data_IF_756561612122
#
_entry.id   IF_756561612122
#
_cell.length_a   1.000
_cell.length_b   1.000
_cell.length_c   1.000
_cell.angle_alpha   90.00
_cell.angle_beta   90.00
_cell.angle_gamma   90.00
#
_symmetry.space_group_name_H-M   'P 1'
#
loop_
_entity.id
_entity.type
_entity.pdbx_description
1 polymer ?
#
# COMPACT_ATOMS: atom_id res chain seq x y z
N UNK A 1 44.91 -8.68 12.98
CA UNK A 1 46.10 -9.95 13.06
C UNK A 1 45.21 -11.08 13.46
N UNK A 2 44.79 -11.95 13.11
CA UNK A 2 44.54 -13.52 13.54
C UNK A 2 42.96 -14.14 12.02
N UNK A 3 44.03 -14.49 10.86
CA UNK A 3 43.30 -14.91 10.29
C UNK A 3 42.91 -16.73 10.48
N UNK A 4 42.04 -17.14 10.75
CA UNK A 4 41.58 -18.22 10.37
C UNK A 4 40.86 -18.93 9.00
N UNK A 5 41.99 -19.76 8.93
CA UNK A 5 41.34 -20.38 7.59
C UNK A 5 40.73 -21.72 8.26
N UNK A 6 39.38 -22.19 7.70
CA UNK A 6 39.22 -23.35 8.01
C UNK A 6 39.00 -23.96 6.52
N UNK A 7 39.41 -24.99 5.85
CA UNK A 7 39.42 -25.13 4.61
C UNK A 7 39.03 -26.59 5.44
N UNK A 8 37.79 -26.79 4.76
CA UNK A 8 36.81 -28.12 4.91
C UNK A 8 36.10 -28.39 3.69
N UNK A 9 36.59 -29.11 2.73
CA UNK A 9 35.80 -30.14 1.65
C UNK A 9 35.62 -29.04 0.55
N UNK A 10 36.14 -29.30 -0.96
CA UNK A 10 36.35 -28.63 -2.43
C UNK A 10 35.31 -28.29 -2.88
N UNK A 11 34.31 -27.50 -2.77
CA UNK A 11 34.04 -25.95 -2.66
C UNK A 11 34.16 -24.43 -2.18
N UNK A 12 34.92 -23.67 -3.53
CA UNK A 12 35.01 -22.10 -2.95
C UNK A 12 33.69 -21.92 -3.28
N UNK A 13 32.81 -21.85 -2.40
CA UNK A 13 31.89 -20.70 -2.44
C UNK A 13 32.57 -19.48 -2.31
N UNK A 14 32.25 -18.74 -3.79
CA UNK A 14 32.58 -17.23 -3.85
C UNK A 14 31.99 -16.41 -2.85
N UNK A 15 32.50 -15.95 -1.74
CA UNK A 15 31.93 -14.83 -1.18
C UNK A 15 31.17 -13.82 -1.74
N UNK A 16 30.11 -13.97 -2.73
CA UNK A 16 29.56 -12.87 -2.90
C UNK A 16 28.92 -11.80 -1.71
N UNK A 17 30.29 -11.25 -1.52
CA UNK A 17 29.33 -10.28 -1.12
C UNK A 17 29.07 -8.66 -1.52
N UNK A 18 27.74 -9.35 -1.94
CA UNK A 18 26.53 -8.28 -2.76
C UNK A 18 27.18 -7.12 -1.80
N UNK A 19 27.25 -5.86 -1.95
CA UNK A 19 27.21 -4.41 -1.65
C UNK A 19 25.53 -4.24 -1.68
N UNK A 20 24.62 -4.84 -0.61
CA UNK A 20 23.72 -4.74 -0.26
C UNK A 20 23.26 -3.23 -0.55
N UNK A 21 22.20 -2.70 -1.30
CA UNK A 21 21.48 -1.39 -1.02
C UNK A 21 21.54 -0.88 0.03
N UNK A 22 21.36 0.28 0.32
CA UNK A 22 20.69 0.51 1.26
C UNK A 22 20.04 2.32 1.52
N UNK A 23 19.08 2.59 2.17
CA UNK A 23 18.61 3.84 2.02
C UNK A 23 19.57 4.62 2.47
N UNK A 24 19.32 5.96 2.44
CA UNK A 24 20.26 7.14 3.04
C UNK A 24 20.14 7.49 4.15
N UNK A 25 18.98 7.53 4.62
CA UNK A 25 18.79 7.37 6.32
C UNK A 25 17.27 7.29 6.86
N UNK A 26 16.97 7.50 7.87
CA UNK A 26 15.86 7.33 8.41
C UNK A 26 14.84 7.36 7.63
N UNK A 27 14.80 8.88 7.14
CA UNK A 27 13.82 9.18 6.55
C UNK A 27 13.46 8.61 4.98
N UNK A 28 14.56 8.57 4.49
CA UNK A 28 14.24 7.29 3.45
C UNK A 28 13.60 5.86 3.14
N UNK A 29 14.23 5.33 4.51
CA UNK A 29 13.39 4.01 5.03
C UNK A 29 12.06 4.37 5.27
N UNK A 30 11.54 5.50 6.26
CA UNK A 30 9.97 5.61 6.77
C UNK A 30 9.31 5.71 5.89
N UNK A 31 9.70 6.89 4.79
CA UNK A 31 8.60 7.03 3.56
C UNK A 31 8.55 6.10 2.30
N UNK A 32 9.73 5.48 2.37
CA UNK A 32 9.29 3.97 1.68
C UNK A 32 8.77 2.87 1.82
N UNK A 33 8.94 2.95 3.37
CA UNK A 33 8.21 1.83 3.43
C UNK A 33 6.63 1.98 4.00
N UNK A 34 6.43 3.83 4.42
CA UNK A 34 4.82 4.35 4.68
C UNK A 34 4.63 4.00 3.03
N UNK A 35 5.42 4.82 2.19
CA UNK A 35 4.90 3.93 0.81
C UNK A 35 4.34 2.42 0.09
N UNK A 36 4.86 1.60 0.77
CA UNK A 36 4.33 0.65 0.85
C UNK A 36 3.73 -0.23 1.41
N UNK A 37 3.28 0.64 2.26
CA UNK A 37 1.62 -0.04 3.23
C UNK A 37 0.88 0.85 2.66
N UNK A 38 1.28 2.47 2.51
CA UNK A 38 -0.23 3.45 2.13
C UNK A 38 -0.38 3.21 0.12
N UNK A 39 -1.63 2.55 0.53
CA UNK A 39 -1.83 1.47 -1.46
C UNK A 39 -3.50 1.42 -1.07
N UNK A 40 -3.72 0.88 -2.34
CA UNK A 40 -5.25 0.74 -2.40
C UNK A 40 -6.25 0.65 -1.36
N UNK A 41 -5.51 -0.57 -0.71
CA UNK A 41 -5.88 -0.86 0.23
C UNK A 41 -6.57 -0.12 1.43
N UNK A 42 -6.09 1.47 1.34
CA UNK A 42 -6.04 2.60 2.39
C UNK A 42 -7.20 2.81 1.73
N UNK A 43 -7.14 3.45 0.48
CA UNK A 43 -8.01 4.40 -0.33
C UNK A 43 -9.50 3.52 -0.70
N UNK A 44 -9.79 2.54 -1.12
CA UNK A 44 -10.98 1.58 -1.28
C UNK A 44 -11.38 0.57 0.11
N UNK A 45 -10.07 -0.40 0.08
CA UNK A 45 -10.89 -1.35 0.88
C UNK A 45 -11.40 -0.91 2.65
N UNK A 46 -10.25 0.12 3.12
CA UNK A 46 -10.52 0.81 4.40
C UNK A 46 -12.15 0.93 4.37
N UNK A 47 -12.18 2.08 3.81
CA UNK A 47 -13.55 3.36 3.65
C UNK A 47 -15.12 2.59 3.73
N UNK A 48 -14.84 0.92 2.41
CA UNK A 48 -15.71 0.33 2.64
C UNK A 48 -15.90 -0.31 3.91
N UNK A 49 -14.98 -1.01 4.45
CA UNK A 49 -14.85 -2.16 5.61
C UNK A 49 -15.61 -1.50 6.90
N UNK A 50 -15.18 -0.02 6.81
CA UNK A 50 -15.28 1.00 8.19
C UNK A 50 -16.74 0.92 7.56
N UNK A 51 -17.70 1.36 6.91
CA UNK A 51 -18.63 1.50 6.47
C UNK A 51 -19.61 0.39 6.52
N UNK A 52 -19.08 -0.84 6.21
CA UNK A 52 -20.00 -2.19 6.38
C UNK A 52 -20.29 -2.57 7.73
N UNK A 53 -18.89 -2.65 8.51
CA UNK A 53 -18.79 -3.10 9.69
C UNK A 53 -18.74 -2.13 10.95
N UNK A 54 -19.79 -1.22 10.66
CA UNK A 54 -20.25 -0.59 11.65
C UNK A 54 -19.17 1.16 12.42
N UNK A 55 -18.44 1.53 11.19
CA UNK A 55 -18.05 3.05 11.40
C UNK A 55 -16.79 3.06 12.14
N UNK A 56 -17.73 4.02 13.27
CA UNK A 56 -16.37 4.17 14.35
C UNK A 56 -15.92 3.47 14.96
N UNK A 57 -17.23 1.99 15.49
CA UNK A 57 -16.65 0.69 16.55
C UNK A 57 -15.38 -0.01 15.82
N UNK A 58 -15.64 0.08 14.20
CA UNK A 58 -14.78 -0.67 12.98
C UNK A 58 -13.91 0.09 13.28
N UNK A 59 -13.30 1.51 13.75
CA UNK A 59 -12.19 2.56 12.98
C UNK A 59 -11.30 2.14 14.89
N UNK A 60 -11.89 2.13 15.78
CA UNK A 60 -11.47 1.85 16.88
C UNK A 60 -11.14 0.60 17.30
N UNK A 61 -11.38 -0.38 16.86
CA UNK A 61 -10.99 -1.79 16.91
C UNK A 61 -9.55 -1.99 15.81
N UNK A 62 -9.37 -1.05 14.37
CA UNK A 62 -8.38 -1.05 13.99
C UNK A 62 -7.52 -0.26 14.54
N UNK A 63 -7.53 1.14 15.34
CA UNK A 63 -6.30 1.60 15.64
C UNK A 63 -6.09 0.68 17.01
N UNK A 64 -6.60 -0.06 18.13
CA UNK A 64 -6.22 -0.85 18.86
C UNK A 64 -5.51 -2.03 18.61
N UNK A 65 -5.85 -2.48 17.08
CA UNK A 65 -5.11 -3.51 16.49
C UNK A 65 -3.42 -2.87 15.76
N UNK A 66 -3.66 -1.80 15.08
CA UNK A 66 -2.15 -1.09 14.64
C UNK A 66 -1.53 -0.62 15.53
N UNK A 67 -2.19 -0.36 16.88
CA UNK A 67 -1.15 0.00 17.87
C UNK A 67 -0.39 -0.76 18.55
N UNK A 68 -0.91 -2.41 18.54
CA UNK A 68 -0.52 -3.52 19.46
C UNK A 68 0.08 -4.21 18.63
N UNK A 69 -0.68 -4.96 17.83
CA UNK A 69 -0.49 -6.10 17.18
C UNK A 69 0.19 -5.90 15.80
N UNK A 70 -0.23 -4.86 15.26
CA UNK A 70 0.40 -4.46 13.95
C UNK A 70 2.10 -3.41 13.99
N UNK A 71 1.73 -3.13 15.39
CA UNK A 71 3.11 -2.30 15.76
C UNK A 71 4.13 -3.85 15.52
N UNK A 72 3.77 -4.48 16.46
CA UNK A 72 4.85 -5.33 16.74
C UNK A 72 5.48 -6.33 16.00
N UNK A 73 4.53 -6.47 15.09
CA UNK A 73 4.41 -7.19 14.02
C UNK A 73 5.67 -6.78 12.81
N UNK A 74 5.63 -4.98 12.42
CA UNK A 74 6.28 -4.44 11.63
C UNK A 74 7.65 -4.50 12.58
N UNK A 75 7.49 -4.35 13.52
CA UNK A 75 8.93 -4.10 14.22
C UNK A 75 9.82 -5.76 14.01
N UNK A 76 8.62 -6.48 14.48
CA UNK A 76 9.45 -8.10 13.87
C UNK A 76 9.86 -8.02 12.85
N UNK A 77 9.51 -8.03 11.62
CA UNK A 77 9.70 -8.13 10.05
C UNK A 77 11.12 -7.28 9.24
N UNK A 78 10.79 -6.04 10.06
CA UNK A 78 12.30 -5.04 9.67
C UNK A 78 13.02 -5.72 10.49
N UNK A 79 12.78 -6.39 11.63
CA UNK A 79 14.23 -6.63 12.60
C UNK A 79 14.83 -7.80 11.74
N UNK A 80 13.68 -8.66 11.21
CA UNK A 80 14.31 -10.00 10.66
C UNK A 80 15.47 -9.45 9.19
N UNK A 81 14.88 -8.34 9.11
CA UNK A 81 15.47 -7.95 7.45
C UNK A 81 16.85 -7.40 7.82
N UNK A 82 16.56 -6.29 9.03
CA UNK A 82 18.32 -5.64 9.28
C UNK A 82 18.80 -6.82 9.78
N UNK A 83 18.36 -7.67 10.58
CA UNK A 83 19.84 -8.96 10.89
C UNK A 83 20.25 -9.74 10.29
N UNK A 84 19.54 -10.18 9.03
CA UNK A 84 19.92 -11.30 8.03
C UNK A 84 20.81 -10.39 6.73
N UNK A 85 20.19 -9.26 6.52
CA UNK A 85 20.77 -8.49 5.40
C UNK A 85 20.17 -9.46 4.34
N UNK A 86 19.00 -9.95 4.42
CA UNK A 86 18.60 -11.35 3.45
C UNK A 86 17.31 -10.77 2.68
N UNK A 87 16.49 -11.04 1.65
CA UNK A 87 15.11 -11.67 1.60
C UNK A 87 14.51 -12.12 2.37
N UNK A 88 13.04 -12.46 2.26
CA UNK A 88 12.19 -13.17 3.30
C UNK A 88 13.15 -14.91 3.21
N UNK A 89 13.04 -15.45 2.25
CA UNK A 89 13.40 -16.93 2.06
C UNK A 89 14.98 -16.94 3.10
N UNK A 90 16.15 -16.12 2.46
CA UNK A 90 17.09 -16.21 3.41
C UNK A 90 17.35 -15.83 4.53
N UNK A 91 16.16 -14.78 4.73
CA UNK A 91 16.33 -14.50 6.11
C UNK A 91 15.26 -15.54 7.16
N UNK A 92 14.72 -16.43 6.80
CA UNK A 92 14.23 -17.10 7.49
C UNK A 92 15.15 -18.42 7.87
N UNK A 93 15.86 -18.57 6.18
CA UNK A 93 16.76 -19.71 6.44
C UNK A 93 17.93 -19.44 7.42
N UNK A 94 18.49 -18.27 7.51
CA UNK A 94 19.32 -17.96 8.59
C UNK A 94 18.91 -18.14 9.75
N UNK A 95 17.99 -18.20 10.91
CA UNK A 95 17.87 -18.83 11.88
C UNK A 95 17.52 -19.73 11.90
N UNK A 96 16.76 -20.50 11.02
CA UNK A 96 16.44 -21.80 11.10
C UNK A 96 16.97 -22.55 9.78
N UNK A 97 18.04 -23.76 9.87
CA UNK A 97 18.49 -24.32 8.42
C UNK A 97 17.55 -25.68 8.38
N UNK A 98 16.28 -25.50 8.40
CA UNK A 98 15.15 -26.59 8.44
C UNK A 98 14.04 -26.08 6.58
N UNK A 99 13.78 -27.50 6.41
CA UNK A 99 12.91 -27.37 5.65
C UNK A 99 11.71 -26.53 5.83
N UNK A 100 11.43 -26.45 7.06
CA UNK A 100 9.57 -25.57 6.91
C UNK A 100 10.63 -24.06 7.52
N UNK A 101 11.20 -23.57 8.06
CA UNK A 101 11.92 -22.23 7.62
C UNK A 101 12.12 -21.75 6.27
N UNK A 102 12.70 -22.36 4.94
CA UNK A 102 12.91 -21.92 4.04
C UNK A 102 10.97 -22.21 3.33
N UNK A 103 10.12 -22.61 3.16
CA UNK A 103 8.87 -22.70 2.94
C UNK A 103 8.14 -21.93 3.34
N UNK A 104 8.45 -21.42 5.17
CA UNK A 104 7.83 -20.18 5.46
C UNK A 104 8.54 -18.66 4.70
N UNK A 105 9.62 -18.58 4.53
CA UNK A 105 10.06 -17.87 3.58
C UNK A 105 10.11 -17.40 1.96
N UNK A 106 9.63 -18.43 1.73
CA UNK A 106 8.95 -18.84 0.57
C UNK A 106 7.51 -18.31 0.46
N UNK A 107 6.64 -18.62 0.89
CA UNK A 107 5.15 -18.12 1.29
C UNK A 107 5.37 -16.41 1.34
N UNK A 108 6.34 -16.31 2.12
CA UNK A 108 5.98 -14.57 2.22
C UNK A 108 6.91 -13.80 1.17
N UNK A 109 7.64 -14.70 0.29
CA UNK A 109 7.95 -14.07 -1.18
C UNK A 109 7.13 -14.52 -2.37
N UNK A 110 6.18 -15.25 -2.34
CA UNK A 110 5.10 -15.65 -3.37
C UNK A 110 4.35 -14.44 -3.16
N UNK A 111 3.88 -13.89 -2.20
CA UNK A 111 2.43 -13.41 -2.02
C UNK A 111 2.71 -11.87 -2.97
N UNK A 112 3.73 -11.21 -2.37
CA UNK A 112 3.71 -10.13 -3.69
C UNK A 112 4.19 -10.41 -5.02
N UNK A 113 4.82 -11.67 -5.33
CA UNK A 113 4.86 -12.00 -6.64
C UNK A 113 3.58 -12.16 -7.79
N UNK A 114 2.69 -12.93 -6.83
CA UNK A 114 1.14 -12.88 -7.31
C UNK A 114 0.27 -11.93 -6.82
N UNK A 115 0.72 -10.71 -5.61
CA UNK A 115 -0.13 -9.70 -6.41
C UNK A 115 0.33 -8.47 -7.68
N UNK A 116 1.76 -8.77 -7.69
CA UNK A 116 1.74 -7.44 -8.84
C UNK A 116 1.20 -7.71 -9.89
N UNK A 117 1.30 -8.66 -10.68
CA UNK A 117 0.64 -8.72 -11.97
C UNK A 117 -1.33 -8.32 -11.86
N UNK A 118 -2.15 -8.01 -10.75
CA UNK A 118 -3.36 -7.25 -10.86
C UNK A 118 -3.22 -6.22 -9.90
N UNK A 119 -2.50 -5.54 -9.43
CA UNK A 119 -2.32 -4.34 -9.07
C UNK A 119 -1.87 -3.90 -10.32
N UNK A 120 -1.06 -4.03 -11.03
CA UNK A 120 -0.12 -3.66 -11.84
C UNK A 120 -1.55 -3.22 -13.10
N UNK A 121 -2.89 -4.09 -13.12
CA UNK A 121 -4.27 -3.81 -13.87
C UNK A 121 -4.92 -2.97 -13.68
N UNK A 122 -4.89 -2.33 -12.14
CA UNK A 122 -5.76 -1.71 -11.40
C UNK A 122 -5.12 -0.64 -11.38
N UNK A 123 -3.88 -0.24 -10.97
CA UNK A 123 -2.77 0.56 -11.35
C UNK A 123 -3.12 1.58 -12.77
N UNK A 124 -3.50 0.61 -13.55
CA UNK A 124 -3.44 1.12 -15.10
C UNK A 124 -5.09 1.67 -15.32
N UNK A 125 -5.84 1.32 -15.02
CA UNK A 125 -7.59 1.46 -14.86
C UNK A 125 -7.36 3.09 -14.04
N UNK A 126 -6.41 3.21 -12.71
CA UNK A 126 -6.13 4.41 -12.14
C UNK A 126 -5.73 5.36 -12.68
N UNK A 127 -4.42 5.08 -13.96
CA UNK A 127 -3.99 6.03 -15.14
C UNK A 127 -5.56 6.66 -16.05
N UNK A 128 -5.69 5.68 -16.20
CA UNK A 128 -6.96 5.41 -17.61
C UNK A 128 -8.20 6.83 -17.03
N UNK A 129 -8.26 6.55 -15.79
CA UNK A 129 -9.59 7.35 -14.91
C UNK A 129 -8.36 9.21 -14.52
N UNK A 130 -7.47 9.15 -13.90
CA UNK A 130 -6.65 10.65 -14.12
C UNK A 130 -6.54 11.07 -15.58
N UNK A 131 -6.39 10.17 -16.85
CA UNK A 131 -6.64 11.02 -18.32
C UNK A 131 -7.81 11.55 -18.35
N UNK A 132 -8.94 11.01 -18.65
CA UNK A 132 -10.14 11.60 -18.70
C UNK A 132 -10.41 12.12 -18.15
N UNK A 133 -9.80 12.27 -16.36
CA UNK A 133 -10.97 13.70 -15.82
C UNK A 133 -9.45 15.16 -16.54
N UNK A 134 -8.56 14.75 -16.53
CA UNK A 134 -7.68 15.59 -17.27
C UNK A 134 -8.26 16.36 -18.68
N UNK A 135 -8.86 15.54 -19.62
CA UNK A 135 -9.29 15.45 -20.63
C UNK A 135 -10.77 16.46 -20.32
N UNK A 136 -11.52 16.47 -18.93
CA UNK A 136 -12.66 17.47 -19.17
C UNK A 136 -14.05 16.21 -18.65
N UNK A 137 -13.61 14.58 -19.32
CA UNK A 137 -14.50 13.68 -19.37
C UNK A 137 -15.29 13.35 -18.31
N UNK A 138 -15.46 14.03 -17.33
CA UNK A 138 -15.86 13.61 -15.70
C UNK A 138 -17.28 13.15 -15.89
N UNK A 139 -18.57 13.92 -16.36
CA UNK A 139 -19.87 13.08 -17.00
C UNK A 139 -19.54 11.97 -17.60
N UNK A 140 -18.56 11.59 -18.27
CA UNK A 140 -18.28 10.31 -18.90
C UNK A 140 -18.18 9.10 -18.27
N UNK A 141 -17.27 9.37 -16.90
CA UNK A 141 -17.04 8.61 -16.11
C UNK A 141 -17.57 8.18 -14.64
N UNK A 142 -19.13 9.15 -14.57
CA UNK A 142 -20.22 9.10 -13.66
C UNK A 142 -21.08 7.93 -14.64
N UNK A 143 -21.33 7.99 -15.89
CA UNK A 143 -22.10 6.44 -15.94
C UNK A 143 -22.09 5.20 -15.64
N UNK A 144 -23.29 4.30 -15.54
CA UNK A 144 -22.99 3.09 -15.17
C UNK A 144 -22.43 2.14 -15.66
N UNK A 145 -21.84 2.52 -17.05
CA UNK A 145 -21.33 1.63 -17.71
C UNK A 145 -19.96 2.07 -18.49
N UNK A 146 -19.63 2.92 -17.78
CA UNK A 146 -18.51 3.49 -18.68
C UNK A 146 -17.14 2.09 -18.01
N UNK A 147 -16.92 1.91 -16.99
CA UNK A 147 -16.34 1.03 -16.22
C UNK A 147 -16.33 -0.40 -16.85
N UNK A 148 -17.73 -0.66 -17.14
CA UNK A 148 -17.61 -2.40 -17.94
C UNK A 148 -17.06 -2.08 -19.18
N UNK A 149 -17.30 -1.18 -19.56
CA UNK A 149 -16.80 -1.03 -21.13
C UNK A 149 -15.56 -0.95 -21.63
N UNK A 150 -14.79 -0.01 -20.51
CA UNK A 150 -13.48 -0.21 -20.41
C UNK A 150 -12.37 -0.88 -20.29
N UNK A 151 -12.99 -1.82 -19.10
CA UNK A 151 -12.46 -3.28 -18.72
C UNK A 151 -12.53 -4.32 -19.80
N UNK A 152 -13.92 -4.22 -20.53
CA UNK A 152 -13.83 -5.01 -21.53
C UNK A 152 -13.42 -4.92 -22.87
N UNK A 153 -12.43 -3.60 -23.35
CA UNK A 153 -11.68 -3.03 -24.30
C UNK A 153 -10.25 -3.69 -23.75
N UNK A 154 -9.88 -5.07 -24.47
CA UNK A 154 -8.69 -5.57 -24.36
C UNK A 154 -7.41 -4.68 -24.43
N UNK A 155 -7.53 -3.88 -25.67
CA UNK A 155 -6.45 -3.16 -26.01
C UNK A 155 -6.27 -1.84 -25.48
N UNK A 156 -6.98 -0.95 -24.85
CA UNK A 156 -7.11 0.04 -24.13
C UNK A 156 -6.55 -0.28 -22.54
N UNK A 157 -7.11 -1.61 -22.25
CA UNK A 157 -6.61 -1.64 -20.63
C UNK A 157 -5.35 -2.60 -20.62
N UNK A 158 -4.80 -3.28 -21.82
CA UNK A 158 -3.79 -3.66 -21.70
C UNK A 158 -2.58 -2.18 -22.12
N UNK A 159 -2.55 -1.00 -22.75
CA UNK A 159 -1.97 0.12 -23.41
C UNK A 159 -1.77 0.60 -21.63
N UNK A 160 -2.47 0.79 -20.95
CA UNK A 160 -2.65 1.30 -19.30
C UNK A 160 -2.44 0.46 -18.83
N UNK A 161 -1.88 -0.84 -18.89
CA UNK A 161 -1.48 -1.86 -18.10
C UNK A 161 0.03 -1.31 -17.79
N UNK A 162 0.42 -2.08 -19.38
CA UNK A 162 2.03 -1.85 -19.40
C UNK A 162 2.44 -0.48 -19.17
N UNK A 163 1.59 0.71 -19.42
CA UNK A 163 2.45 2.05 -19.03
C UNK A 163 2.47 2.06 -17.26
N UNK A 164 1.50 1.62 -16.78
CA UNK A 164 1.74 1.67 -15.65
C UNK A 164 2.78 0.65 -14.77
N UNK A 165 3.00 -0.58 -15.27
CA UNK A 165 4.43 -1.69 -15.28
C UNK A 165 5.25 -0.65 -15.51
N UNK A 166 5.39 -0.12 -16.67
CA UNK A 166 6.88 0.32 -17.41
C UNK A 166 7.06 2.05 -16.41
N UNK A 167 6.45 2.29 -15.33
CA UNK A 167 6.47 3.54 -15.04
C UNK A 167 7.26 2.52 -13.23
N UNK A 168 6.42 1.71 -13.22
CA UNK A 168 6.71 1.17 -12.11
C UNK A 168 8.48 -0.39 -11.77
N UNK A 169 8.86 -0.22 -13.29
CA UNK A 169 9.82 -1.30 -13.84
C UNK A 169 11.08 -0.36 -13.77
N UNK A 170 10.79 0.83 -14.21
CA UNK A 170 11.68 2.14 -14.64
C UNK A 170 12.18 2.70 -13.40
N UNK A 171 11.34 2.94 -12.51
CA UNK A 171 11.66 3.16 -10.76
C UNK A 171 12.85 2.09 -10.23
N UNK A 172 12.26 1.15 -9.84
CA UNK A 172 13.06 -0.41 -9.45
C UNK A 172 14.34 -0.25 -10.09
N UNK A 173 14.03 -0.19 -11.68
CA UNK A 173 15.16 -0.36 -12.59
C UNK A 173 16.98 0.98 -11.59
N UNK A 174 16.05 1.61 -11.47
CA UNK A 174 16.90 3.29 -10.56
C UNK A 174 17.48 2.62 -9.73
N UNK A 175 17.32 1.29 -8.81
CA UNK A 175 17.69 1.39 -7.57
C UNK A 175 17.00 1.32 -6.20
N UNK A 176 17.80 1.30 -5.26
CA UNK A 176 16.72 1.49 -4.08
C UNK A 176 17.15 3.21 -3.89
N UNK A 177 17.96 3.78 -3.60
CA UNK A 177 18.46 5.25 -3.20
C UNK A 177 17.56 6.13 -4.31
N UNK A 178 18.41 5.83 -5.66
CA UNK A 178 17.61 6.99 -6.73
C UNK A 178 16.08 6.75 -7.64
N UNK A 179 15.69 5.32 -7.15
CA UNK A 179 14.72 5.34 -7.81
C UNK A 179 13.40 5.00 -6.60
N UNK A 180 13.32 3.99 -5.51
CA UNK A 180 11.91 3.97 -4.56
C UNK A 180 12.55 5.00 -3.90
N UNK A 181 13.55 5.26 -2.72
CA UNK A 181 13.57 6.29 -2.03
C UNK A 181 13.08 7.50 -2.06
N UNK A 182 14.05 8.31 -3.49
CA UNK A 182 13.78 9.66 -3.89
C UNK A 182 12.02 10.19 -4.21
N UNK A 183 11.57 9.00 -5.39
CA UNK A 183 9.70 8.73 -5.83
C UNK A 183 9.29 9.03 -4.28
N UNK A 184 9.70 7.88 -3.24
CA UNK A 184 8.82 7.82 -2.36
C UNK A 184 8.69 9.38 -1.34
N UNK A 185 10.19 10.40 -1.14
CA UNK A 185 10.35 11.15 -0.70
C UNK A 185 9.25 12.39 -1.25
N UNK A 186 8.97 12.33 -2.80
CA UNK A 186 8.46 13.21 -3.84
C UNK A 186 6.98 12.59 -3.23
N UNK A 187 6.59 11.42 -3.49
CA UNK A 187 5.17 11.00 -3.62
C UNK A 187 3.83 11.31 -2.06
N UNK A 188 5.11 10.86 -1.44
CA UNK A 188 4.76 10.56 -0.11
C UNK A 188 3.79 12.21 0.82
N UNK A 189 4.60 12.88 0.94
CA UNK A 189 4.30 14.43 1.05
C UNK A 189 2.90 14.69 0.27
N UNK A 190 3.22 14.62 -1.02
CA UNK A 190 2.25 15.12 -1.85
C UNK A 190 0.82 14.71 -1.75
N UNK A 191 0.87 13.18 -1.51
CA UNK A 191 -0.31 12.16 -1.06
C UNK A 191 -0.73 12.89 -0.05
N UNK A 192 -0.02 13.22 1.08
CA UNK A 192 -0.71 14.12 2.69
C UNK A 192 -1.61 15.02 2.29
N UNK A 193 -1.08 15.83 1.34
CA UNK A 193 -1.84 17.18 1.44
C UNK A 193 -3.09 17.35 0.22
N UNK A 194 -2.89 16.29 -0.80
CA UNK A 194 -3.84 15.87 -1.66
C UNK A 194 -5.11 15.20 -0.78
N UNK A 195 -4.90 14.42 -0.02
CA UNK A 195 -5.76 13.80 1.37
C UNK A 195 -6.45 14.69 1.93
N UNK A 196 -5.14 15.65 3.16
CA UNK A 196 -6.18 16.70 3.55
C UNK A 196 -7.35 17.54 2.51
N UNK A 197 -6.69 17.79 1.09
CA UNK A 197 -7.56 18.64 0.46
C UNK A 197 -8.96 18.13 0.30
N UNK A 198 -8.91 16.97 -0.03
CA UNK A 198 -10.05 16.29 -0.41
C UNK A 198 -10.90 15.83 0.52
N UNK A 199 -10.28 15.71 1.70
CA UNK A 199 -11.15 15.34 2.84
C UNK A 199 -11.35 16.41 3.55
N UNK A 200 -10.81 17.78 3.69
CA UNK A 200 -11.63 18.99 3.81
C UNK A 200 -12.88 19.25 2.66
N UNK A 201 -12.81 18.70 1.42
CA UNK A 201 -13.95 19.65 0.44
C UNK A 201 -15.16 18.21 0.82
N UNK A 202 -14.89 17.35 1.26
CA UNK A 202 -15.74 16.58 1.42
C UNK A 202 -16.33 16.22 2.59
N UNK A 203 -15.70 16.71 3.54
CA UNK A 203 -16.23 17.15 4.92
C UNK A 203 -17.26 18.56 4.65
N UNK A 204 -16.95 19.27 3.61
CA UNK A 204 -17.66 20.60 3.37
C UNK A 204 -19.01 20.67 2.98
N UNK A 205 -19.72 19.27 2.37
CA UNK A 205 -20.69 19.40 1.57
C UNK A 205 -21.81 18.86 2.51
N UNK A 206 -22.70 19.83 2.09
CA UNK A 206 -24.53 19.35 2.38
C UNK A 206 -24.35 17.99 3.02
N UNK A 207 -24.90 17.46 4.33
CA UNK A 207 -25.33 16.11 4.53
C UNK A 207 -24.24 15.06 4.93
N UNK A 208 -22.31 15.96 4.53
CA UNK A 208 -21.42 14.96 5.01
C UNK A 208 -21.19 14.67 6.67
N UNK A 209 -21.43 15.90 7.23
CA UNK A 209 -21.09 15.47 8.50
C UNK A 209 -22.10 14.50 9.32
N UNK A 210 -22.97 13.84 8.80
CA UNK A 210 -23.68 12.53 9.68
C UNK A 210 -22.62 11.24 8.98
N UNK A 211 -22.08 11.44 8.10
CA UNK A 211 -21.13 10.50 7.52
C UNK A 211 -19.72 10.54 8.56
N UNK A 212 -19.38 11.70 8.32
CA UNK A 212 -18.41 11.94 9.94
C UNK A 212 -18.22 11.71 11.37
N UNK A 213 -19.46 11.63 11.60
CA UNK A 213 -20.56 10.86 12.93
C UNK A 213 -19.96 9.68 13.17
N UNK A 214 -20.48 8.82 11.95
CA UNK A 214 -20.49 7.74 11.75
C UNK A 214 -19.54 7.16 11.39
N UNK A 215 -18.77 7.66 11.10
CA UNK A 215 -16.78 7.09 11.01
C UNK A 215 -15.90 7.12 11.87
N UNK A 216 -16.52 8.46 12.76
CA UNK A 216 -15.76 9.05 13.70
C UNK A 216 -16.17 8.54 15.26
N UNK A 217 -17.25 8.75 15.93
CA UNK A 217 -18.07 8.25 16.70
C UNK A 217 -18.33 6.29 17.07
N UNK A 218 -17.72 6.07 17.70
CA UNK A 218 -18.04 4.52 18.10
C UNK A 218 -19.52 4.42 18.75
N UNK A 219 -20.17 3.42 17.70
CA UNK A 219 -21.66 2.99 18.77
C UNK A 219 -21.27 1.43 18.84
N UNK A 220 -21.36 1.20 19.87
CA UNK A 220 -21.38 -0.28 20.27
C UNK A 220 -22.66 -1.27 19.93
N UNK A 221 -23.88 -1.06 19.41
CA UNK A 221 -24.96 -1.44 18.95
C UNK A 221 -24.28 -1.91 17.66
N UNK A 222 -23.73 -1.57 16.66
CA UNK A 222 -22.90 -1.65 15.62
C UNK A 222 -21.70 -3.08 15.75
N UNK A 223 -21.68 -3.37 16.86
CA UNK A 223 -19.99 -3.91 17.39
C UNK A 223 -20.88 -5.20 16.44
N UNK A 224 -20.06 -6.22 15.73
CA UNK A 224 -19.99 -8.22 15.36
C UNK A 224 -18.64 -8.47 15.75
N UNK A 225 -18.93 -9.57 16.37
CA UNK A 225 -17.50 -10.24 15.96
C UNK A 225 -16.61 -10.36 14.07
N UNK A 226 -17.54 -9.57 13.66
CA UNK A 226 -17.24 -9.94 11.88
C UNK A 226 -16.25 -8.41 12.20
N UNK A 227 -16.63 -7.61 12.68
CA UNK A 227 -16.07 -6.37 13.05
C UNK A 227 -14.49 -6.13 13.19
N UNK A 228 -14.23 -7.15 13.90
CA UNK A 228 -12.89 -7.80 14.44
C UNK A 228 -12.12 -8.46 14.04
N UNK A 229 -12.53 -9.71 13.01
CA UNK A 229 -11.72 -10.38 12.00
C UNK A 229 -11.09 -9.53 10.98
N UNK A 230 -12.70 -8.18 10.58
CA UNK A 230 -12.36 -7.52 9.46
C UNK A 230 -11.78 -6.83 9.40
N UNK A 231 -11.52 -6.01 10.50
CA UNK A 231 -10.34 -4.83 11.09
C UNK A 231 -8.98 -5.49 11.32
N UNK A 232 -8.96 -6.56 11.71
CA UNK A 232 -7.63 -7.79 11.68
C UNK A 232 -6.87 -7.74 10.15
N UNK A 233 -7.82 -8.24 9.61
CA UNK A 233 -7.49 -8.46 8.06
C UNK A 233 -7.09 -7.42 7.11
N UNK A 234 -7.83 -6.30 7.54
CA UNK A 234 -7.43 -5.29 7.07
C UNK A 234 -5.86 -4.31 7.39
N UNK A 235 -5.64 -4.83 8.81
CA UNK A 235 -4.16 -3.66 9.20
C UNK A 235 -3.16 -4.97 8.98
N UNK A 236 -3.35 -6.11 8.86
CA UNK A 236 -2.40 -6.97 7.79
C UNK A 236 -1.96 -6.84 6.84
N UNK A 237 -3.53 -6.28 5.44
CA UNK A 237 -3.51 -6.21 4.30
C UNK A 237 -2.32 -4.60 4.44
N UNK A 238 -3.03 -3.66 4.92
CA UNK A 238 -2.20 -2.22 5.27
C UNK A 238 -1.06 -2.22 5.57
N UNK A 239 -0.71 -2.63 6.29
CA UNK A 239 0.75 -2.39 7.04
C UNK A 239 1.63 -3.27 6.32
N UNK A 240 1.11 -3.91 5.13
CA UNK A 240 2.14 -5.24 4.48
C UNK A 240 2.57 -6.19 5.11
N UNK A 241 2.00 -6.69 6.22
CA UNK A 241 2.11 -8.19 7.02
C UNK A 241 2.64 -9.22 6.18
N UNK A 242 3.74 -9.83 6.60
CA UNK A 242 3.09 -11.38 6.02
C UNK A 242 3.73 -11.28 4.27
N UNK A 243 3.88 -10.18 4.17
CA UNK A 243 4.70 -9.82 2.42
C UNK A 243 5.91 -9.84 2.08
N UNK A 244 6.94 -10.15 3.08
CA UNK A 244 8.17 -9.83 2.53
C UNK A 244 8.07 -8.65 2.53
N UNK A 245 7.70 -7.71 2.17
CA UNK A 245 8.13 -6.00 2.44
C UNK A 245 8.82 -5.80 3.17
N UNK A 246 8.69 -5.70 4.27
CA UNK A 246 8.82 -5.56 6.02
C UNK A 246 10.38 -5.89 6.12
N UNK A 247 10.36 -7.14 5.60
CA UNK A 247 11.81 -8.02 5.72
C UNK A 247 13.03 -7.26 4.50
N UNK A 248 12.40 -7.04 3.21
CA UNK A 248 13.38 -6.92 2.48
C UNK A 248 13.75 -4.95 2.32
N UNK A 249 12.44 -4.42 2.92
CA UNK A 249 13.10 -3.23 3.56
C UNK A 249 13.69 -2.87 4.63
N UNK A 250 13.80 -3.60 5.58
CA UNK A 250 14.63 -3.70 6.42
C UNK A 250 15.98 -4.15 6.50
N UNK A 251 16.30 -4.85 5.63
CA UNK A 251 17.47 -5.49 5.27
C UNK A 251 18.21 -4.52 4.55
N UNK A 252 17.78 -3.74 3.99
CA UNK A 252 18.50 -2.02 3.29
C UNK A 252 17.89 -0.83 4.44
N UNK A 253 18.03 -1.24 5.92
CA UNK A 253 18.27 -0.12 6.78
C UNK A 253 19.73 -0.26 7.43
N UNK A 254 20.65 0.80 7.32
CA UNK A 254 21.33 1.16 8.13
C UNK A 254 21.27 0.76 9.21
N UNK A 255 22.76 0.03 10.00
CA UNK A 255 23.04 0.08 11.80
C UNK A 255 22.72 1.12 12.56
N UNK A 256 22.59 2.55 12.28
CA UNK A 256 22.95 3.34 13.18
C UNK A 256 21.07 3.91 13.18
N UNK A 257 20.31 3.40 12.62
CA UNK A 257 18.36 3.74 12.27
C UNK A 257 17.96 3.40 13.44
N UNK A 258 17.13 3.77 14.13
CA UNK A 258 16.60 3.11 15.14
C UNK A 258 15.40 2.86 14.25
N UNK A 259 14.91 1.19 14.42
CA UNK A 259 14.17 0.42 14.17
C UNK A 259 12.37 0.92 15.14
N UNK A 260 12.70 0.77 16.15
CA UNK A 260 11.23 1.12 16.89
C UNK A 260 10.72 2.60 16.25
N UNK A 261 12.02 3.63 16.48
CA UNK A 261 11.30 5.02 15.77
C UNK A 261 11.06 5.07 14.68
N UNK A 262 11.49 4.23 13.77
CA UNK A 262 10.86 4.14 12.27
C UNK A 262 9.94 3.21 11.55
N UNK A 263 9.84 2.26 12.53
CA UNK A 263 8.46 1.59 12.54
C UNK A 263 7.47 2.24 12.86
N UNK A 264 7.65 3.10 14.75
CA UNK A 264 6.32 3.98 14.76
C UNK A 264 5.93 4.95 13.49
N UNK A 265 6.60 5.51 13.60
CA UNK A 265 6.53 6.60 11.91
C UNK A 265 5.71 5.75 10.68
N UNK A 266 6.04 4.70 10.59
CA UNK A 266 5.62 3.70 9.54
C UNK A 266 4.00 3.60 10.57
N UNK A 267 3.62 3.43 11.00
CA UNK A 267 2.21 2.46 11.40
C UNK A 267 1.64 3.95 11.45
N UNK A 268 2.26 4.90 12.34
CA UNK A 268 1.93 6.23 12.55
C UNK A 268 0.63 6.69 11.05
N UNK A 269 1.88 7.02 9.93
CA UNK A 269 1.61 7.29 8.84
C UNK A 269 0.40 6.41 8.11
N UNK A 270 0.45 5.08 8.10
CA UNK A 270 -0.40 4.08 7.33
C UNK A 270 -1.76 4.62 8.16
N UNK A 271 -2.03 4.66 9.59
CA UNK A 271 -3.09 4.46 10.06
C UNK A 271 -3.49 6.05 9.65
N UNK A 272 -2.82 7.13 10.16
CA UNK A 272 -3.26 8.14 9.85
C UNK A 272 -4.01 8.71 8.61
N UNK A 273 -3.42 8.21 7.24
CA UNK A 273 -3.74 8.16 5.72
C UNK A 273 -5.17 7.33 5.51
N UNK A 274 -5.08 5.93 6.29
CA UNK A 274 -6.65 5.19 6.29
C UNK A 274 -7.65 6.01 6.66
N UNK A 275 -7.25 6.80 8.08
CA UNK A 275 -8.14 8.02 8.72
C UNK A 275 -8.98 8.36 7.72
N UNK A 276 -7.53 9.61 7.03
CA UNK A 276 -8.02 10.04 5.90
C UNK A 276 -8.66 9.99 4.89
N UNK A 277 -8.27 8.62 3.95
CA UNK A 277 -9.29 8.20 2.90
C UNK A 277 -10.85 7.54 3.73
N UNK A 278 -10.81 7.23 4.82
CA UNK A 278 -12.20 6.93 5.87
C UNK A 278 -13.17 8.59 5.10
N UNK A 279 -12.17 9.76 5.85
CA UNK A 279 -12.83 11.22 5.89
C UNK A 279 -13.11 11.87 4.40
N UNK A 280 -12.29 10.83 3.36
CA UNK A 280 -12.65 11.82 2.00
C UNK A 280 -13.13 10.95 1.12
N UNK A 281 -14.11 9.33 1.61
CA UNK A 281 -15.27 8.66 1.10
C UNK A 281 -16.25 8.70 1.67
N UNK A 282 -16.15 8.26 2.75
CA UNK A 282 -17.15 8.13 3.62
C UNK A 282 -18.43 9.30 3.61
N UNK A 283 -17.84 10.49 4.28
CA UNK A 283 -18.76 11.83 4.39
C UNK A 283 -19.33 12.29 2.78
N UNK A 284 -18.52 12.21 1.75
CA UNK A 284 -18.72 12.57 0.17
C UNK A 284 -19.80 11.14 -0.16
N UNK A 285 -19.98 10.17 -0.18
CA UNK A 285 -20.90 8.95 -0.05
C UNK A 285 -22.06 9.25 0.49
N UNK A 286 -21.90 10.01 1.79
CA UNK A 286 -23.30 10.12 2.83
C UNK A 286 -24.21 10.84 2.35
N UNK A 287 -23.13 12.33 1.85
CA UNK A 287 -24.13 13.37 1.30
C UNK A 287 -24.83 12.96 0.17
N UNK A 288 -24.02 12.35 -0.65
CA UNK A 288 -24.65 11.96 -1.86
C UNK A 288 -25.54 10.46 -2.11
N UNK A 289 -25.58 9.97 -0.82
CA UNK A 289 -26.83 9.07 -0.67
C UNK A 289 -27.98 9.28 0.17
N UNK A 290 -28.11 10.22 0.96
CA UNK A 290 -29.01 10.71 1.62
C UNK A 290 -28.54 10.53 3.15
N UNK A 291 -27.44 9.67 3.02
CA UNK A 291 -26.84 9.06 4.89
C UNK A 291 -27.02 7.34 4.72
N UNK A 292 -27.03 7.09 4.04
CA UNK A 292 -26.55 5.16 3.84
C UNK A 292 -25.45 4.62 3.37
N UNK A 293 -25.17 4.16 4.37
CA UNK A 293 -23.69 3.30 4.39
C UNK A 293 -23.70 2.13 3.45
N UNK A 294 -25.38 1.43 3.10
CA UNK A 294 -24.75 0.34 2.12
C UNK A 294 -24.20 0.54 0.23
N UNK A 295 -24.42 2.64 0.40
CA UNK A 295 -24.06 2.56 -1.05
C UNK A 295 -22.65 2.27 -0.94
N UNK A 296 -21.81 2.47 -0.42
CA UNK A 296 -20.42 1.84 -0.32
C UNK A 296 -20.74 0.51 -0.93
N UNK A 297 -20.01 0.98 -2.01
CA UNK A 297 -19.76 -0.28 -3.23
C UNK A 297 -18.28 -1.40 -2.87
N UNK A 298 -18.14 -2.52 -2.81
CA UNK A 298 -16.93 -3.42 -2.62
C UNK A 298 -15.69 -3.39 -3.67
N UNK A 299 -15.12 -3.02 -3.03
CA UNK A 299 -13.48 -3.08 -4.34
C UNK A 299 -13.88 -2.19 -5.09
N UNK A 300 -13.11 -3.11 -6.65
CA UNK A 300 -12.72 -1.54 -7.45
C UNK A 300 -14.31 -0.82 -7.76
N UNK A 301 -15.32 -1.33 -7.64
CA UNK A 301 -16.58 -0.57 -7.96
C UNK A 301 -16.52 0.88 -7.41
N UNK A 302 -15.95 0.58 -6.04
CA UNK A 302 -16.33 2.08 -5.24
C UNK A 302 -15.51 2.74 -6.10
N UNK A 303 -14.44 2.75 -6.48
CA UNK A 303 -13.53 3.71 -7.09
C UNK A 303 -13.67 3.83 -8.80
N UNK A 304 -14.55 3.28 -9.17
CA UNK A 304 -14.07 3.50 -10.86
C UNK A 304 -15.71 3.51 -10.98
N UNK A 305 -16.80 3.29 -10.15
CA UNK A 305 -18.14 3.68 -10.60
C UNK A 305 -19.36 4.48 -9.46
N UNK A 306 -18.47 3.92 -8.03
CA UNK A 306 -19.44 4.91 -6.70
C UNK A 306 -18.93 6.73 -6.52
N UNK A 307 -17.11 6.30 -6.55
CA UNK A 307 -16.77 8.03 -6.33
C UNK A 307 -17.03 8.87 -7.53
N UNK A 308 -16.87 8.33 -9.23
CA UNK A 308 -17.08 9.28 -10.63
C UNK A 308 -18.20 10.06 -10.25
N UNK A 309 -19.29 9.07 -9.95
CA UNK A 309 -20.86 9.58 -9.70
C UNK A 309 -21.08 10.76 -8.38
N UNK A 310 -20.62 10.18 -7.44
CA UNK A 310 -20.29 11.61 -5.92
C UNK A 310 -19.63 12.95 -6.59
N UNK A 311 -18.41 12.50 -7.71
CA UNK A 311 -18.00 13.89 -7.85
C UNK A 311 -18.64 14.71 -8.89
N UNK A 312 -19.11 13.78 -9.42
CA UNK A 312 -20.15 14.81 -10.39
C UNK A 312 -21.47 15.70 -10.23
N UNK A 313 -21.79 15.29 -8.72
CA UNK A 313 -22.99 15.92 -8.35
C UNK A 313 -22.56 16.71 -7.24
N UNK A 314 -20.76 17.09 -6.91
CA UNK A 314 -20.02 17.76 -5.96
C UNK A 314 -19.23 19.23 -6.60
N UNK A 315 -20.23 19.95 -7.55
CA UNK A 315 -19.70 21.14 -7.40
C UNK A 315 -18.75 21.54 -8.45
N UNK A 316 -17.33 20.98 -7.76
CA UNK A 316 -15.93 20.96 -8.34
C UNK A 316 -15.28 19.66 -8.61
N UNK A 317 -16.88 18.80 -9.09
CA UNK A 317 -16.04 17.17 -9.32
C UNK A 317 -15.22 16.77 -10.22
N UNK A 318 -14.33 17.61 -11.38
CA UNK A 318 -13.62 17.61 -12.17
C UNK A 318 -12.75 17.74 -11.45
N UNK A 319 -12.20 18.44 -11.14
CA UNK A 319 -10.89 19.04 -10.36
C UNK A 319 -10.87 18.03 -8.85
N UNK A 320 -11.45 17.90 -8.07
CA UNK A 320 -11.58 17.32 -6.83
C UNK A 320 -11.31 15.27 -7.71
N UNK A 321 -12.08 15.04 -8.90
CA UNK A 321 -11.53 13.54 -9.24
C UNK A 321 -9.96 13.85 -9.72
N UNK A 322 -9.92 14.69 -10.61
CA UNK A 322 -8.31 15.16 -11.03
C UNK A 322 -7.37 15.08 -9.41
N UNK A 323 -7.23 15.37 -8.57
CA UNK A 323 -6.46 15.69 -7.20
C UNK A 323 -6.78 13.86 -6.61
N UNK A 324 -7.89 13.49 -6.82
CA UNK A 324 -8.07 12.18 -6.13
C UNK A 324 -7.29 10.86 -7.00
N UNK A 325 -7.56 10.87 -8.55
CA UNK A 325 -7.08 10.06 -9.32
C UNK A 325 -5.30 10.17 -8.94
N UNK A 326 -5.23 11.16 -8.78
CA UNK A 326 -3.42 11.48 -8.50
C UNK A 326 -2.81 11.27 -7.71
N UNK A 327 -3.67 11.38 -6.43
CA UNK A 327 -3.68 10.30 -4.88
C UNK A 327 -3.23 9.36 -4.87
N UNK A 328 -4.42 8.50 -5.79
CA UNK A 328 -4.68 7.57 -6.06
C UNK A 328 -3.43 6.56 -6.79
N UNK A 329 -2.88 6.96 -7.73
CA UNK A 329 -1.99 6.74 -8.54
C UNK A 329 -0.33 6.83 -7.75
N UNK A 330 -0.15 7.78 -7.03
CA UNK A 330 0.84 7.78 -5.97
C UNK A 330 1.02 6.41 -5.10
N UNK A 331 -0.32 6.70 -4.63
CA UNK A 331 -0.45 5.55 -3.43
C UNK A 331 -0.35 3.99 -4.38
N UNK A 332 -1.04 3.88 -5.50
CA UNK A 332 -0.58 2.52 -6.64
C UNK A 332 0.53 2.59 -6.62
N UNK A 333 1.15 3.47 -6.97
CA UNK A 333 2.90 2.70 -7.73
C UNK A 333 3.77 3.37 -6.74
N UNK A 334 3.25 3.54 -5.42
CA UNK A 334 4.42 3.31 -4.06
C UNK A 334 4.68 2.23 -3.66
N UNK A 335 3.15 1.43 -3.62
CA UNK A 335 2.53 0.17 -3.62
C UNK A 335 3.39 -0.99 -4.31
N UNK A 336 3.22 -0.63 -5.68
CA UNK A 336 3.63 -1.51 -6.39
C UNK A 336 5.10 -2.16 -6.70
N UNK A 337 6.30 -0.31 -6.48
CA UNK A 337 7.23 -0.78 -6.35
C UNK A 337 7.92 -1.65 -5.21
N UNK A 338 7.47 -1.35 -4.14
CA UNK A 338 7.50 -2.30 -2.84
C UNK A 338 7.41 -3.65 -3.54
N UNK A 339 6.18 -3.67 -3.64
CA UNK A 339 5.76 -5.32 -4.12
C UNK A 339 6.63 -5.52 -5.08
N UNK A 340 6.94 -5.27 -5.81
CA UNK A 340 7.72 -5.88 -6.97
C UNK A 340 9.40 -5.75 -6.47
N UNK A 341 9.91 -4.80 -5.70
CA UNK A 341 11.27 -4.78 -4.90
C UNK A 341 11.33 -6.24 -4.00
N UNK A 342 10.02 -6.61 -3.89
CA UNK A 342 10.40 -7.92 -2.73
C UNK A 342 10.37 -8.63 -3.42
N UNK A 343 9.75 -9.15 -4.55
CA UNK A 343 10.38 -10.30 -5.62
C UNK A 343 11.95 -10.31 -6.03
N UNK A 344 11.91 -8.78 -6.70
CA UNK A 344 13.64 -8.58 -7.24
C UNK A 344 14.54 -9.16 -5.95
N UNK A 345 14.63 -8.39 -4.84
CA UNK A 345 15.13 -8.90 -3.91
C UNK A 345 15.34 -10.37 -4.07
N UNK A 346 14.50 -11.16 -3.85
CA UNK A 346 14.41 -12.84 -3.59
C UNK A 346 14.88 -13.63 -4.88
N UNK A 347 14.74 -12.65 -5.77
CA UNK A 347 15.40 -13.61 -6.59
C UNK A 347 16.98 -12.93 -7.01
N UNK A 348 17.48 -11.86 -6.67
CA UNK A 348 18.40 -11.48 -6.84
C UNK A 348 19.08 -12.62 -5.17
N UNK A 349 18.99 -12.53 -4.25
CA UNK A 349 19.36 -13.53 -3.51
C UNK A 349 19.60 -14.96 -3.47
N UNK A 350 17.78 -15.57 -3.83
CA UNK A 350 18.15 -16.76 -4.17
C UNK A 350 18.65 -17.67 -5.53
N UNK A 351 18.31 -16.88 -6.10
CA UNK A 351 18.89 -17.45 -7.94
C UNK A 351 20.16 -16.58 -8.51
N UNK A 352 20.56 -15.59 -7.82
CA UNK A 352 21.87 -15.21 -7.97
C UNK A 352 21.31 -14.29 -9.41
N UNK A 353 20.41 -13.82 -10.01
CA UNK A 353 19.79 -12.94 -10.65
C UNK A 353 20.88 -11.61 -10.57
N UNK A 354 21.29 -10.50 -11.45
CA UNK A 354 21.69 -9.15 -11.02
C UNK A 354 20.02 -8.28 -11.66
N UNK A 355 20.01 -7.42 -10.96
CA UNK A 355 18.73 -6.21 -10.67
C UNK A 355 18.64 -5.81 -12.62
N UNK A 356 19.75 -6.17 -13.19
CA UNK A 356 19.99 -5.26 -14.56
C UNK A 356 19.26 -6.05 -15.37
#
# INVERSE_FOLDING_TARGET
>A
MFEYSQKIGGEVMKKHHSNRSMFSGKLGFVLSAAGASVGLGNIWRFPYLAAKYGGGIFLLIYIILALTFGYTMIIAETTLGRMTKKSPVGAFHTFAKTKFASFSGWINAIIPILIVPYYSVIGGWVIKYLFEYLKGDAKLLATDTYFSNFISNGVSTEICFILFTFFTLAIIYAGVQNGIERVSKFMMPVLVVLSVIIAGYSISRPGAFEGVKYFLIPNFDNFSWMTVVSAMGQMFYSLSIAMGILITFGSYMKKDISIEDSTRNVEVFDTAIAIMAGLMIIPAVFAFSGGNPDTLQAGPALMFITIPKVFENMGLGTAIGILFFLLVLFAALTSSIALTESAVSTFEDEIGWSRK
#
